data_IF_562651580444
#
_entry.id   IF_562651580444
#
_cell.length_a   1.000
_cell.length_b   1.000
_cell.length_c   1.000
_cell.angle_alpha   90.00
_cell.angle_beta   90.00
_cell.angle_gamma   90.00
#
_symmetry.space_group_name_H-M   'P 1'
#
loop_
_entity.id
_entity.type
_entity.pdbx_description
1 polymer ?
#
# COMPACT_ATOMS: atom_id res chain seq x y z
N UNK A 1 14.18 -28.42 -22.04
CA UNK A 1 14.73 -27.62 -22.06
C UNK A 1 16.73 -28.46 -21.23
N UNK A 2 17.39 -27.82 -22.37
CA UNK A 2 19.04 -28.10 -22.09
C UNK A 2 19.07 -27.56 -20.51
N UNK A 3 20.21 -28.39 -19.76
CA UNK A 3 19.95 -27.78 -18.49
C UNK A 3 21.21 -26.72 -18.04
N UNK A 4 21.96 -26.41 -19.27
CA UNK A 4 22.75 -25.19 -19.21
C UNK A 4 22.05 -23.75 -19.48
N UNK A 5 20.35 -23.91 -19.87
CA UNK A 5 19.82 -22.95 -19.92
C UNK A 5 18.87 -22.64 -18.94
N UNK A 6 18.37 -24.15 -18.34
CA UNK A 6 17.48 -23.88 -16.58
C UNK A 6 18.58 -23.32 -15.82
N UNK A 7 19.85 -23.66 -15.40
CA UNK A 7 20.76 -23.12 -14.26
C UNK A 7 21.18 -21.69 -15.03
N UNK A 8 20.87 -21.15 -15.74
CA UNK A 8 21.21 -19.63 -16.10
C UNK A 8 19.94 -19.00 -15.68
N UNK A 9 19.01 -19.32 -16.18
CA UNK A 9 17.56 -18.91 -15.61
C UNK A 9 17.05 -19.16 -14.38
N UNK A 10 17.27 -19.87 -13.63
CA UNK A 10 17.50 -19.78 -12.07
C UNK A 10 18.44 -19.02 -11.32
N UNK A 11 19.83 -19.37 -11.92
CA UNK A 11 20.59 -18.21 -11.64
C UNK A 11 20.04 -16.52 -11.94
N UNK A 12 19.61 -16.01 -13.21
CA UNK A 12 18.73 -14.73 -13.32
C UNK A 12 17.30 -14.81 -12.46
N UNK A 13 16.85 -15.38 -12.10
CA UNK A 13 15.74 -15.42 -10.76
C UNK A 13 15.87 -14.85 -9.39
N UNK A 14 16.99 -15.89 -9.11
CA UNK A 14 17.85 -15.58 -7.96
C UNK A 14 18.77 -13.95 -8.04
N UNK A 15 19.33 -13.35 -8.73
CA UNK A 15 19.87 -12.33 -9.19
C UNK A 15 18.55 -11.18 -9.07
N UNK A 16 17.47 -11.25 -9.37
CA UNK A 16 16.22 -10.56 -9.73
C UNK A 16 15.80 -10.45 -8.19
N UNK A 17 15.82 -11.50 -7.37
CA UNK A 17 14.92 -11.55 -6.46
C UNK A 17 15.83 -10.73 -4.81
N UNK A 18 17.11 -10.66 -5.39
CA UNK A 18 18.46 -10.23 -4.06
C UNK A 18 18.50 -9.21 -5.07
N UNK A 19 18.63 -8.22 -6.24
CA UNK A 19 18.70 -6.90 -6.56
C UNK A 19 18.09 -6.10 -6.31
N UNK A 20 18.92 -4.98 -5.43
CA UNK A 20 18.06 -3.74 -5.59
C UNK A 20 17.50 -2.72 -6.85
N UNK A 21 16.64 -2.03 -5.89
CA UNK A 21 15.68 -1.07 -7.45
C UNK A 21 16.76 -0.60 -8.37
N UNK A 22 17.95 -0.05 -7.78
CA UNK A 22 18.80 0.16 -9.45
C UNK A 22 19.24 -0.62 -9.49
N UNK A 23 19.61 -1.50 -9.68
CA UNK A 23 19.96 -3.02 -10.29
C UNK A 23 19.14 -3.67 -10.97
N UNK A 24 17.99 -4.21 -11.03
CA UNK A 24 17.25 -4.80 -11.56
C UNK A 24 17.54 -4.15 -12.83
N UNK A 25 17.45 -3.18 -13.42
CA UNK A 25 17.84 -2.67 -14.93
C UNK A 25 18.49 -3.24 -15.28
N UNK A 26 19.90 -3.49 -14.55
CA UNK A 26 21.19 -4.15 -15.56
C UNK A 26 20.99 -5.70 -15.48
N UNK A 27 20.15 -6.54 -14.26
CA UNK A 27 20.33 -7.84 -14.42
C UNK A 27 19.39 -8.31 -15.77
N UNK A 28 18.28 -7.53 -15.83
CA UNK A 28 17.35 -7.58 -16.96
C UNK A 28 18.30 -7.29 -17.83
N UNK A 29 18.76 -6.38 -18.14
CA UNK A 29 19.70 -6.13 -19.53
C UNK A 29 20.90 -7.28 -20.30
N UNK A 30 21.21 -7.86 -18.90
CA UNK A 30 22.33 -8.65 -19.24
C UNK A 30 21.61 -10.05 -19.44
N UNK A 31 20.31 -10.29 -18.66
CA UNK A 31 19.63 -11.79 -18.98
C UNK A 31 18.93 -11.23 -20.82
N UNK A 32 18.69 -10.09 -20.64
CA UNK A 32 17.85 -10.21 -22.70
C UNK A 32 19.13 -10.17 -23.02
N UNK A 33 20.03 -9.85 -22.94
CA UNK A 33 21.18 -9.82 -24.23
C UNK A 33 21.88 -10.93 -24.42
N UNK A 34 21.89 -11.91 -23.24
CA UNK A 34 22.03 -13.28 -23.34
C UNK A 34 20.88 -14.36 -24.22
N UNK A 35 19.54 -13.85 -23.71
CA UNK A 35 18.66 -14.86 -24.43
C UNK A 35 18.19 -14.10 -25.78
N UNK A 36 18.64 -13.46 -26.60
CA UNK A 36 18.24 -13.28 -27.62
C UNK A 36 19.49 -13.34 -28.72
N UNK A 37 20.69 -14.74 -27.66
CA UNK A 37 21.98 -14.79 -28.60
C UNK A 37 21.55 -16.30 -28.74
N UNK A 38 20.48 -16.78 -28.04
CA UNK A 38 19.70 -18.03 -28.11
C UNK A 38 19.43 -18.31 -29.53
N UNK A 39 19.61 -19.95 -29.81
CA UNK A 39 18.58 -20.31 -31.15
C UNK A 39 17.44 -19.87 -30.97
N UNK A 40 16.42 -20.25 -31.96
CA UNK A 40 14.82 -20.35 -32.03
C UNK A 40 14.60 -21.29 -31.83
N UNK A 41 15.53 -22.38 -31.63
CA UNK A 41 14.85 -23.87 -31.08
C UNK A 41 15.17 -23.57 -29.28
N UNK A 42 16.33 -23.04 -28.80
CA UNK A 42 16.47 -22.69 -27.65
C UNK A 42 15.58 -21.83 -27.25
N UNK A 43 15.01 -20.75 -27.48
CA UNK A 43 14.08 -20.42 -27.22
C UNK A 43 12.51 -20.47 -27.25
N UNK A 44 12.49 -21.60 -28.13
CA UNK A 44 11.02 -22.20 -28.59
C UNK A 44 10.97 -23.23 -26.97
N UNK A 45 11.87 -23.86 -27.01
CA UNK A 45 11.95 -24.99 -25.34
C UNK A 45 11.56 -23.87 -23.72
N UNK A 46 12.20 -22.52 -24.08
CA UNK A 46 11.64 -21.97 -23.01
C UNK A 46 10.37 -21.62 -22.91
N UNK A 47 9.51 -21.18 -23.62
CA UNK A 47 7.96 -20.72 -23.91
C UNK A 47 7.24 -21.23 -23.18
N UNK A 48 7.37 -22.96 -22.29
CA UNK A 48 6.00 -23.20 -21.32
C UNK A 48 6.49 -22.51 -19.92
N UNK A 49 8.19 -22.62 -19.74
CA UNK A 49 8.37 -21.94 -18.72
C UNK A 49 8.02 -20.81 -18.10
N UNK A 50 8.57 -19.36 -19.61
CA UNK A 50 7.37 -18.41 -19.32
C UNK A 50 6.75 -17.97 -19.52
N UNK A 51 5.53 -18.84 -19.80
CA UNK A 51 4.18 -18.90 -19.46
C UNK A 51 4.05 -19.49 -18.29
N UNK A 52 4.43 -20.54 -17.42
CA UNK A 52 4.24 -20.36 -15.82
C UNK A 52 4.51 -19.43 -15.33
N UNK A 53 5.70 -18.78 -15.96
CA UNK A 53 6.16 -17.33 -14.75
C UNK A 53 4.80 -16.38 -14.80
N UNK A 54 4.56 -16.61 -16.48
CA UNK A 54 3.65 -15.35 -16.45
C UNK A 54 2.08 -15.63 -15.94
N UNK A 55 1.67 -16.47 -15.66
CA UNK A 55 0.99 -17.12 -14.89
C UNK A 55 0.88 -16.63 -13.62
N UNK A 56 2.28 -17.39 -13.04
CA UNK A 56 2.35 -16.62 -11.20
C UNK A 56 2.10 -15.38 -11.49
N UNK A 57 2.88 -14.97 -11.70
CA UNK A 57 3.13 -13.28 -11.74
C UNK A 57 2.07 -12.68 -11.78
N UNK A 58 0.47 -13.09 -12.61
CA UNK A 58 -0.91 -12.95 -13.20
C UNK A 58 -1.41 -12.96 -11.73
N UNK A 59 -1.74 -14.13 -10.84
CA UNK A 59 -2.35 -14.70 -10.07
C UNK A 59 -1.51 -13.86 -8.92
N UNK A 60 -0.64 -13.57 -8.71
CA UNK A 60 0.01 -12.66 -7.54
C UNK A 60 -1.04 -11.29 -7.93
N UNK A 61 -0.39 -10.62 -8.92
CA UNK A 61 -1.03 -9.17 -9.14
C UNK A 61 -2.68 -9.53 -8.65
N UNK A 62 -3.30 -10.61 -9.27
CA UNK A 62 -4.45 -10.32 -9.10
C UNK A 62 -4.86 -10.60 -7.34
N UNK A 63 -3.77 -11.10 -6.62
CA UNK A 63 -4.27 -11.29 -5.13
C UNK A 63 -3.52 -9.70 -4.19
N UNK A 64 -2.51 -9.34 -5.19
CA UNK A 64 -2.61 -7.87 -4.37
C UNK A 64 -3.69 -6.94 -4.85
N UNK A 65 -4.29 -6.76 -5.86
CA UNK A 65 -5.40 -6.11 -6.22
C UNK A 65 -6.51 -5.94 -5.48
N UNK A 66 -6.92 -7.77 -4.92
CA UNK A 66 -7.68 -8.15 -4.17
C UNK A 66 -7.32 -7.62 -2.66
N UNK A 67 -6.26 -7.97 -2.13
CA UNK A 67 -5.86 -7.40 -1.08
C UNK A 67 -6.11 -5.57 -0.72
N UNK A 68 -5.23 -5.09 -2.01
CA UNK A 68 -5.49 -3.44 -2.08
C UNK A 68 -6.97 -3.29 -2.21
N UNK A 69 -8.51 -3.64 -3.00
CA UNK A 69 -9.38 -3.36 -2.49
C UNK A 69 -10.08 -3.60 -1.52
N UNK A 70 -9.55 -4.84 -0.54
CA UNK A 70 -9.91 -5.10 0.54
C UNK A 70 -9.57 -3.67 1.78
N UNK A 71 -8.37 -3.68 1.37
CA UNK A 71 -8.05 -2.30 2.35
C UNK A 71 -8.77 -0.74 1.98
N UNK A 72 -8.90 -0.92 0.75
CA UNK A 72 -9.88 0.70 0.45
C UNK A 72 -11.17 0.49 1.11
N UNK A 73 -11.94 -1.13 1.10
CA UNK A 73 -12.86 -1.20 1.42
C UNK A 73 -13.13 -0.77 3.13
N UNK A 74 -12.05 -1.23 3.95
CA UNK A 74 -11.98 -0.72 4.81
C UNK A 74 -11.49 0.83 5.79
N UNK A 75 -10.99 1.55 4.60
CA UNK A 75 -10.44 2.65 4.80
C UNK A 75 -11.62 3.42 4.52
N UNK A 76 -12.72 3.40 3.59
CA UNK A 76 -13.73 3.68 2.86
C UNK A 76 -14.91 3.93 4.00
N UNK A 77 -14.29 3.32 4.51
CA UNK A 77 -15.86 3.44 6.06
C UNK A 77 -16.26 4.78 6.22
N UNK A 78 -17.36 4.93 6.00
CA UNK A 78 -17.79 6.57 6.32
C UNK A 78 -18.93 5.97 7.61
N UNK A 79 -18.63 7.09 8.10
CA UNK A 79 -19.78 7.55 8.92
C UNK A 79 -20.77 8.80 9.22
N UNK A 80 -21.75 7.58 9.01
CA UNK A 80 -23.11 8.53 8.71
C UNK A 80 -23.51 8.94 10.20
N UNK A 81 -23.39 10.55 10.56
CA UNK A 81 -24.50 10.73 11.52
C UNK A 81 -25.21 11.85 11.14
N UNK A 82 -26.92 11.25 11.39
CA UNK A 82 -27.90 12.07 10.68
C UNK A 82 -28.14 11.87 9.55
N UNK A 83 -27.71 13.42 8.50
CA UNK A 83 -28.11 13.25 7.42
C UNK A 83 -26.92 13.74 6.59
N UNK A 84 -25.47 13.54 7.24
CA UNK A 84 -24.30 14.42 7.19
C UNK A 84 -23.46 12.75 6.46
N UNK A 85 -22.71 12.52 5.77
CA UNK A 85 -21.72 11.46 5.32
C UNK A 85 -20.32 12.50 6.15
N UNK A 86 -19.69 11.50 7.11
CA UNK A 86 -17.94 11.61 6.97
C UNK A 86 -17.39 10.48 6.42
N UNK A 87 -16.33 10.93 5.73
CA UNK A 87 -15.55 10.40 5.69
C UNK A 87 -14.59 10.14 6.85
N UNK A 88 -13.86 8.79 7.31
CA UNK A 88 -12.87 8.35 8.50
C UNK A 88 -11.48 8.69 7.76
N UNK A 89 -11.42 9.43 6.56
CA UNK A 89 -10.25 9.65 5.96
C UNK A 89 -10.24 11.09 6.38
N UNK A 90 -10.89 11.72 6.85
CA UNK A 90 -10.53 12.83 7.14
C UNK A 90 -10.88 13.27 8.40
N UNK A 91 -11.75 12.93 9.19
CA UNK A 91 -12.33 12.70 10.15
C UNK A 91 -12.18 11.58 11.39
N UNK A 92 -11.24 11.48 12.16
CA UNK A 92 -10.20 11.06 12.80
C UNK A 92 -10.87 11.34 14.33
N UNK A 93 -10.44 9.82 14.96
CA UNK A 93 -10.88 9.99 16.32
C UNK A 93 -10.45 10.76 17.27
N UNK A 94 -9.97 11.50 18.71
CA UNK A 94 -8.99 12.26 19.47
C UNK A 94 -8.29 11.13 19.68
N UNK A 95 -8.56 9.75 19.98
CA UNK A 95 -7.58 8.69 19.83
C UNK A 95 -6.16 8.51 19.05
N UNK A 96 -6.64 9.01 17.60
CA UNK A 96 -6.04 7.81 16.51
C UNK A 96 -5.48 9.64 16.29
N UNK A 97 -5.75 10.52 16.68
CA UNK A 97 -5.06 11.82 16.07
C UNK A 97 -4.05 12.01 17.44
N UNK A 98 -4.41 11.51 18.57
CA UNK A 98 -3.19 11.86 19.62
C UNK A 98 -2.05 10.30 19.05
N UNK A 99 -2.62 9.05 18.57
CA UNK A 99 -1.35 8.43 18.08
C UNK A 99 -0.54 8.94 16.78
N UNK A 100 -1.49 9.20 15.90
CA UNK A 100 -1.03 10.04 14.38
C UNK A 100 -0.04 10.95 14.89
N UNK A 101 0.07 11.37 15.60
CA UNK A 101 0.76 13.09 16.29
C UNK A 101 1.32 12.83 17.48
N UNK A 102 1.39 11.97 18.33
CA UNK A 102 2.46 11.15 19.46
C UNK A 102 2.06 12.22 20.22
N UNK A 103 0.74 12.83 20.42
CA UNK A 103 0.35 13.86 21.38
C UNK A 103 -0.72 12.84 22.59
N UNK A 104 -0.59 13.65 23.98
CA UNK A 104 -1.53 12.89 24.50
C UNK A 104 -2.89 13.32 24.23
N UNK A 105 -3.71 12.18 24.82
CA UNK A 105 -5.50 12.95 24.17
C UNK A 105 -5.99 13.98 25.00
N UNK A 106 -5.01 14.15 26.37
CA UNK A 106 -5.61 15.59 27.48
C UNK A 106 -5.18 16.57 26.60
N UNK A 107 -3.84 16.47 26.23
CA UNK A 107 -3.45 17.52 25.21
C UNK A 107 -4.21 18.21 24.10
N UNK A 108 -4.68 17.07 23.86
CA UNK A 108 -6.05 16.87 22.23
C UNK A 108 -7.08 17.71 22.96
N UNK A 109 -8.00 17.31 23.90
CA UNK A 109 -8.81 17.50 24.83
C UNK A 109 -8.87 18.94 25.10
N UNK A 110 -7.60 19.51 25.34
CA UNK A 110 -7.51 20.82 26.13
C UNK A 110 -7.40 21.72 24.53
N UNK A 111 -7.20 21.51 23.50
CA UNK A 111 -6.59 22.39 22.49
C UNK A 111 -8.15 22.86 21.50
N UNK A 112 -9.34 22.04 22.24
CA UNK A 112 -10.60 21.81 21.84
C UNK A 112 -11.10 22.73 22.35
N UNK A 113 -11.05 22.30 23.83
CA UNK A 113 -10.99 23.79 25.29
C UNK A 113 -11.01 25.08 24.75
N UNK A 114 -9.62 24.97 24.56
CA UNK A 114 -9.00 26.56 24.29
C UNK A 114 -9.34 27.24 22.93
N UNK A 115 -9.46 26.41 21.88
CA UNK A 115 -9.48 26.62 20.96
C UNK A 115 -8.62 26.80 19.80
N UNK A 116 -7.69 26.25 19.83
CA UNK A 116 -6.79 25.60 19.15
C UNK A 116 -7.14 24.57 17.69
N UNK A 117 -8.04 23.76 18.16
CA UNK A 117 -8.73 23.33 17.46
C UNK A 117 -9.77 24.14 17.21
N UNK A 118 -10.24 24.94 15.78
CA UNK A 118 -11.34 25.42 15.75
C UNK A 118 -12.81 24.57 15.90
N UNK A 119 -13.80 25.61 16.51
CA UNK A 119 -15.07 24.24 16.44
C UNK A 119 -15.83 23.64 15.64
N UNK A 120 -15.28 24.39 14.25
CA UNK A 120 -16.07 24.16 13.00
C UNK A 120 -15.40 22.55 12.48
N UNK A 121 -13.91 22.06 13.46
CA UNK A 121 -13.48 21.45 13.02
C UNK A 121 -13.11 20.00 14.00
N UNK A 122 -14.49 20.25 14.79
CA UNK A 122 -14.68 19.13 15.80
C UNK A 122 -16.30 18.64 15.37
N UNK A 123 -16.11 17.55 15.27
CA UNK A 123 -17.66 16.45 15.35
C UNK A 123 -18.02 15.71 16.25
N UNK A 124 -19.30 16.41 16.94
CA UNK A 124 -19.78 15.74 18.57
C UNK A 124 -20.85 14.60 17.63
N UNK A 125 -20.46 12.92 17.54
CA UNK A 125 -21.36 12.27 17.09
C UNK A 125 -22.21 11.81 18.48
N UNK A 126 -23.82 12.15 19.29
CA UNK A 126 -24.24 12.30 20.39
C UNK A 126 -24.25 10.87 20.18
N UNK A 127 -24.97 9.73 18.90
CA UNK A 127 -25.53 8.54 18.75
C UNK A 127 -24.23 7.32 19.35
N UNK A 128 -22.82 7.76 19.79
CA UNK A 128 -22.12 7.01 19.64
C UNK A 128 -21.12 7.68 21.78
N UNK A 129 -22.05 7.68 21.96
CA UNK A 129 -21.74 8.41 23.71
C UNK A 129 -21.25 9.74 23.54
N UNK A 130 -21.33 10.40 22.80
CA UNK A 130 -20.64 11.52 22.20
C UNK A 130 -19.74 11.72 22.18
N UNK A 131 -19.26 10.55 21.18
CA UNK A 131 -17.99 10.64 20.58
C UNK A 131 -16.99 11.98 20.00
N UNK A 132 -15.89 12.59 19.96
CA UNK A 132 -15.60 13.57 19.40
C UNK A 132 -14.89 13.05 18.49
N UNK A 133 -14.90 13.52 17.15
CA UNK A 133 -14.23 13.14 16.15
C UNK A 133 -13.46 14.52 15.51
N UNK A 134 -12.38 14.95 14.95
CA UNK A 134 -11.07 16.15 14.64
C UNK A 134 -11.00 15.50 13.50
N UNK A 135 -10.96 16.85 12.38
CA UNK A 135 -10.31 16.76 11.37
C UNK A 135 -9.09 16.53 11.01
N UNK A 136 -8.08 16.02 10.24
CA UNK A 136 -7.03 15.28 10.74
C UNK A 136 -5.82 16.44 10.08
N UNK A 137 -5.70 17.27 10.81
CA UNK A 137 -5.13 18.49 10.42
C UNK A 137 -3.57 18.70 11.27
N UNK A 138 -2.47 19.21 10.87
CA UNK A 138 -1.90 19.61 11.93
C UNK A 138 -2.06 21.21 12.49
N UNK A 139 -2.50 20.92 13.97
CA UNK A 139 -2.98 22.14 14.78
C UNK A 139 -1.43 22.50 15.57
N UNK A 140 -0.87 23.56 14.99
CA UNK A 140 -0.19 24.15 16.67
C UNK A 140 -0.67 24.81 17.26
N UNK A 141 0.20 24.54 18.72
CA UNK A 141 -0.59 25.52 19.85
C UNK A 141 0.92 26.97 19.27
N UNK A 142 0.01 27.91 19.86
CA UNK A 142 0.34 29.34 19.38
C UNK A 142 1.07 29.16 20.92
#
# INVERSE_FOLDING_TARGET
MKESIKERVDNYLTEMRGASEQDVLQVRERFASWYRTLSAEDQAQMRPFWQDVKQSAKAAIEEINNSLTELKALTEAKLVVGKYEYSLDEWITISDYSRRHNLKTSRVQNWITRGVIPPDKVVIVPQLNSLKLIKDEVYKSA
#
